data_IF_798752794724
#
_entry.id   IF_798752794724
#
_cell.length_a   1.000
_cell.length_b   1.000
_cell.length_c   1.000
_cell.angle_alpha   90.00
_cell.angle_beta   90.00
_cell.angle_gamma   90.00
#
_symmetry.space_group_name_H-M   'P 1'
#
loop_
_entity.id
_entity.type
_entity.pdbx_description
1 polymer ?
#
# COMPACT_ATOMS: atom_id res chain seq x y z
N UNK A 1 8.73 17.47 -9.10
CA UNK A 1 7.98 16.92 -7.98
C UNK A 1 6.60 16.17 -8.17
N UNK A 2 7.10 14.90 -7.87
CA UNK A 2 5.21 13.95 -8.16
C UNK A 2 4.17 14.93 -7.33
N UNK A 3 3.45 15.13 -8.20
CA UNK A 3 2.22 15.29 -6.94
C UNK A 3 1.26 14.14 -6.49
N UNK A 4 0.89 14.36 -5.08
CA UNK A 4 0.76 12.73 -4.47
C UNK A 4 -0.73 13.07 -5.23
N UNK A 5 -1.52 11.44 -6.00
CA UNK A 5 -2.57 11.16 -6.08
C UNK A 5 -3.19 11.15 -5.03
N UNK A 6 -4.43 12.35 -5.24
CA UNK A 6 -5.91 11.95 -4.48
C UNK A 6 -6.38 10.30 -4.60
N UNK A 7 -6.40 9.66 -3.60
CA UNK A 7 -7.21 8.74 -3.19
C UNK A 7 -8.21 8.76 -2.17
N UNK A 8 -8.65 9.99 -1.79
CA UNK A 8 -10.05 10.16 -1.11
C UNK A 8 -11.11 9.05 -1.16
N UNK A 9 -11.22 8.44 -0.61
CA UNK A 9 -12.70 7.46 -0.36
C UNK A 9 -12.08 6.08 -1.23
N UNK A 10 -11.23 6.02 -2.30
CA UNK A 10 -10.72 4.97 -2.49
C UNK A 10 -10.18 3.74 -1.81
N UNK A 11 -10.92 2.72 -2.00
CA UNK A 11 -10.25 1.11 -1.37
C UNK A 11 -8.80 0.79 -2.11
N UNK A 12 -7.63 0.51 -1.63
CA UNK A 12 -6.56 0.63 -2.56
C UNK A 12 -6.14 -0.97 -2.10
N UNK A 13 -5.86 -2.46 -3.42
CA UNK A 13 -6.01 -3.42 -2.73
C UNK A 13 -4.22 -3.69 -2.64
N UNK A 14 -3.39 -3.97 -1.94
CA UNK A 14 -1.98 -4.11 -1.87
C UNK A 14 -1.55 -5.69 -1.86
N UNK A 15 -1.33 -6.26 -2.61
CA UNK A 15 -0.56 -7.41 -3.40
C UNK A 15 0.99 -8.06 -2.82
N UNK A 16 1.69 -6.60 -2.27
CA UNK A 16 3.13 -6.85 -1.77
C UNK A 16 3.45 -7.70 -0.81
N UNK A 17 4.78 -8.50 -0.65
CA UNK A 17 5.33 -9.01 0.44
C UNK A 17 4.81 -8.27 2.04
N UNK A 18 4.19 -8.96 2.88
CA UNK A 18 3.46 -7.89 4.24
C UNK A 18 4.72 -7.14 4.72
N UNK A 19 6.12 -7.67 5.06
CA UNK A 19 6.84 -6.40 5.68
C UNK A 19 7.19 -5.40 4.56
N UNK A 20 6.99 -5.03 3.28
CA UNK A 20 6.99 -4.28 2.23
C UNK A 20 5.49 -3.06 2.48
N UNK A 21 4.55 -3.94 2.86
CA UNK A 21 3.35 -3.53 2.14
C UNK A 21 3.00 -2.06 3.15
N UNK A 22 3.66 -1.87 4.56
CA UNK A 22 3.56 -1.05 5.59
C UNK A 22 4.03 0.25 5.15
N UNK A 23 4.91 0.60 4.41
CA UNK A 23 5.44 2.35 4.09
C UNK A 23 4.31 2.77 3.13
N UNK A 24 3.48 1.57 2.10
CA UNK A 24 2.72 1.93 1.13
C UNK A 24 1.39 2.01 1.45
N UNK A 25 1.24 1.47 2.32
CA UNK A 25 -0.68 1.34 3.40
C UNK A 25 -0.49 2.81 3.84
N UNK A 26 0.87 3.32 4.15
CA UNK A 26 0.38 5.03 5.22
C UNK A 26 0.77 5.94 4.17
N UNK A 27 1.36 5.96 3.25
CA UNK A 27 1.55 6.63 2.41
C UNK A 27 -0.31 6.78 1.16
N UNK A 28 -0.72 5.61 1.72
CA UNK A 28 -2.49 5.69 0.86
C UNK A 28 -3.28 6.52 1.75
N UNK A 29 -2.91 6.28 3.33
CA UNK A 29 -3.75 6.52 4.54
C UNK A 29 -3.61 8.58 4.09
N UNK A 30 -2.30 8.70 3.62
CA UNK A 30 -1.95 10.15 4.35
C UNK A 30 -2.43 10.92 2.78
N UNK A 31 -3.10 10.22 1.69
CA UNK A 31 -3.89 10.99 1.08
C UNK A 31 -5.21 10.16 0.63
N UNK A 32 -5.87 10.20 1.88
CA UNK A 32 -7.15 9.73 1.86
C UNK A 32 -7.51 8.20 1.55
N UNK A 33 -6.69 7.80 0.98
CA UNK A 33 -7.48 6.39 0.59
C UNK A 33 -7.36 5.27 1.60
N UNK A 34 -7.87 4.16 1.19
CA UNK A 34 -7.95 2.89 2.80
C UNK A 34 -7.20 2.03 2.27
N UNK A 35 -5.98 1.05 2.59
CA UNK A 35 -5.35 0.05 2.22
C UNK A 35 -5.91 -0.94 3.02
N UNK A 36 -6.11 -2.13 1.65
CA UNK A 36 -6.78 -3.55 2.00
C UNK A 36 -5.15 -4.36 1.65
N UNK A 37 -4.68 -5.06 2.53
CA UNK A 37 -3.47 -5.84 2.88
C UNK A 37 -3.52 -7.22 2.02
N UNK A 38 -3.66 -6.97 1.06
CA UNK A 38 -3.42 -8.94 0.91
C UNK A 38 -2.60 -9.53 0.31
N UNK A 39 -1.39 -9.77 0.56
CA UNK A 39 -0.18 -10.21 0.12
C UNK A 39 -0.05 -11.51 -0.15
N UNK A 40 0.42 -11.37 -1.56
CA UNK A 40 0.76 -12.84 -2.05
C UNK A 40 1.87 -13.47 -2.77
N UNK A 41 2.63 -12.91 -2.62
CA UNK A 41 3.82 -13.12 -2.48
C UNK A 41 4.61 -13.43 -1.30
N UNK A 42 5.56 -13.85 -0.78
CA UNK A 42 6.33 -14.01 0.48
C UNK A 42 8.08 -13.64 -0.30
N UNK A 43 8.25 -13.29 0.30
CA UNK A 43 10.05 -13.59 1.04
C UNK A 43 11.19 -14.45 1.43
N UNK A 44 11.38 -15.45 0.84
CA UNK A 44 12.57 -15.98 1.38
C UNK A 44 13.43 -15.97 1.23
N UNK A 45 14.55 -15.93 2.40
CA UNK A 45 16.11 -16.02 2.15
C UNK A 45 16.70 -17.06 1.09
N UNK A 46 17.77 -16.89 0.11
CA UNK A 46 18.51 -18.08 -0.03
C UNK A 46 19.86 -17.99 0.20
#
# INVERSE_FOLDING_TARGET
MNQPTNLQGLNVLITRPEQQATSLAQAIVAVGGTPIIFPTVVITPR
#
